data_IF_721424886525
#
_entry.id   IF_721424886525
#
_cell.length_a   1.000
_cell.length_b   1.000
_cell.length_c   1.000
_cell.angle_alpha   90.00
_cell.angle_beta   90.00
_cell.angle_gamma   90.00
#
_symmetry.space_group_name_H-M   'P 1'
#
loop_
_entity.id
_entity.type
_entity.pdbx_description
1 polymer ?
#
# COMPACT_ATOMS: atom_id res chain seq x y z
N UNK A 1 -1.52 11.09 4.14
CA UNK A 1 -3.28 11.51 3.97
C UNK A 1 -2.55 11.38 2.60
N UNK A 2 -4.01 11.79 1.90
CA UNK A 2 -4.49 11.87 0.65
C UNK A 2 -5.41 13.04 0.52
N UNK A 3 -4.72 14.47 -0.23
CA UNK A 3 -5.48 15.06 0.06
C UNK A 3 -5.35 15.83 -1.41
N UNK A 4 -6.90 15.64 -2.27
CA UNK A 4 -6.97 16.06 -3.89
C UNK A 4 -6.23 17.29 -3.73
N UNK A 5 -5.57 17.28 -5.12
CA UNK A 5 -5.05 18.42 -5.43
C UNK A 5 -3.36 18.31 -5.49
N UNK A 6 -2.70 17.56 -4.43
CA UNK A 6 -1.98 17.65 -3.74
C UNK A 6 -0.71 15.62 -4.12
N UNK A 7 0.14 15.92 -3.99
CA UNK A 7 1.17 14.89 -4.10
C UNK A 7 1.58 14.46 -2.67
N UNK A 8 1.62 13.47 -2.13
CA UNK A 8 2.02 13.26 -0.54
C UNK A 8 3.14 12.15 -0.71
N UNK A 9 3.95 12.19 -0.18
CA UNK A 9 5.38 11.36 -0.07
C UNK A 9 5.49 10.41 1.19
N UNK A 10 5.61 9.37 0.91
CA UNK A 10 6.32 8.44 2.74
C UNK A 10 7.25 7.71 1.70
N UNK A 11 8.41 7.62 2.98
CA UNK A 11 9.36 6.35 2.79
C UNK A 11 9.41 5.66 4.06
N UNK A 12 9.47 4.39 3.37
CA UNK A 12 9.21 3.71 4.83
C UNK A 12 10.68 2.59 4.38
N UNK A 13 10.62 2.05 5.58
CA UNK A 13 12.62 0.49 5.31
C UNK A 13 11.34 -0.25 6.23
N UNK A 14 11.84 -1.37 5.14
CA UNK A 14 11.00 -3.02 5.15
C UNK A 14 12.15 -3.66 5.37
N UNK A 15 11.83 -4.56 6.63
CA UNK A 15 12.77 -5.79 7.16
C UNK A 15 12.52 -6.80 6.14
N UNK A 16 12.33 -7.91 6.89
CA UNK A 16 11.79 -9.40 6.13
C UNK A 16 10.54 -9.12 5.34
N UNK A 17 10.28 -10.41 4.68
CA UNK A 17 8.84 -10.51 4.23
C UNK A 17 7.72 -10.55 4.80
N UNK A 18 7.13 -9.68 4.39
CA UNK A 18 5.80 -9.17 5.70
C UNK A 18 4.56 -9.01 4.69
N UNK A 19 3.72 -9.38 5.32
CA UNK A 19 2.13 -8.61 4.93
C UNK A 19 1.97 -7.73 6.18
N UNK A 20 2.02 -6.20 5.53
CA UNK A 20 1.18 -4.69 6.46
C UNK A 20 -0.17 -4.72 5.81
N UNK A 21 -1.27 -4.41 7.28
CA UNK A 21 -2.18 -3.49 7.00
C UNK A 21 -2.11 -1.80 6.78
N UNK A 22 -2.69 -1.98 5.61
CA UNK A 22 -2.71 -0.46 5.61
C UNK A 22 -4.37 0.72 5.71
N UNK A 23 -4.60 1.11 6.93
CA UNK A 23 -6.23 1.78 6.63
C UNK A 23 -6.21 2.99 6.61
N UNK A 24 -6.96 3.24 6.06
CA UNK A 24 -8.01 5.03 5.81
C UNK A 24 -8.44 5.13 7.43
N UNK A 25 -7.56 6.10 7.62
CA UNK A 25 -7.60 7.15 8.67
C UNK A 25 -8.48 8.29 8.74
N UNK A 26 -9.39 8.81 7.61
CA UNK A 26 -9.80 9.70 6.76
C UNK A 26 -10.88 9.59 6.91
N UNK A 27 -12.47 9.85 7.24
CA UNK A 27 -13.39 9.87 6.49
C UNK A 27 -13.89 9.90 5.54
N UNK A 28 -13.93 9.08 4.44
CA UNK A 28 -14.39 9.53 3.05
C UNK A 28 -15.73 9.27 2.43
N UNK A 29 -16.69 8.74 2.96
CA UNK A 29 -17.63 8.12 2.73
C UNK A 29 -18.10 6.97 3.40
N UNK A 30 -19.18 6.17 2.72
CA UNK A 30 -20.07 5.24 3.08
C UNK A 30 -19.34 3.82 3.26
N UNK A 31 -18.02 4.19 2.43
CA UNK A 31 -17.59 2.66 2.22
C UNK A 31 -16.11 2.84 3.14
N UNK A 32 -15.93 3.91 4.16
CA UNK A 32 -14.40 4.02 4.77
C UNK A 32 -13.79 3.09 5.33
N UNK A 33 -14.92 2.73 6.43
CA UNK A 33 -14.90 1.58 7.20
C UNK A 33 -14.30 0.06 6.41
N UNK A 34 -14.72 -0.41 5.73
CA UNK A 34 -13.90 -1.36 4.57
C UNK A 34 -13.37 -0.97 3.65
N UNK A 35 -12.33 0.08 3.66
CA UNK A 35 -11.22 0.51 2.84
C UNK A 35 -10.25 0.16 3.13
N UNK A 36 -9.34 -0.75 3.17
CA UNK A 36 -8.35 -1.27 3.46
C UNK A 36 -7.71 -2.04 1.61
N UNK A 37 -6.13 -1.67 2.39
CA UNK A 37 -5.43 -2.01 1.32
C UNK A 37 -3.92 -3.38 2.27
N UNK A 38 -3.47 -3.85 1.41
CA UNK A 38 -2.59 -4.53 1.93
C UNK A 38 -1.18 -4.54 1.53
N UNK A 39 0.25 -4.00 2.37
CA UNK A 39 1.57 -3.94 1.09
C UNK A 39 2.05 -5.38 2.06
N UNK A 40 2.38 -6.21 0.98
CA UNK A 40 3.46 -7.40 0.73
C UNK A 40 4.41 -6.94 0.28
N UNK A 41 5.31 -7.21 1.76
CA UNK A 41 6.95 -7.14 1.76
C UNK A 41 7.66 -8.34 1.33
N UNK A 42 7.84 -8.51 0.01
CA UNK A 42 8.39 -10.02 -0.63
C UNK A 42 9.94 -9.77 -1.21
N UNK A 43 10.59 -10.95 -1.02
CA UNK A 43 11.68 -11.04 -1.40
C UNK A 43 12.59 -10.36 -2.93
N UNK A 44 13.52 -9.86 -3.29
CA UNK A 44 13.44 -9.07 -4.83
C UNK A 44 13.49 -10.42 -5.32
N UNK A 45 13.86 -11.27 -5.53
CA UNK A 45 13.89 -12.45 -6.96
C UNK A 45 11.75 -12.27 -6.80
N UNK A 46 11.23 -12.79 -5.82
CA UNK A 46 10.06 -12.53 -5.71
C UNK A 46 9.40 -11.31 -7.02
N UNK A 47 9.54 -10.23 -6.15
CA UNK A 47 9.30 -8.89 -6.71
C UNK A 47 9.81 -9.01 -8.50
N UNK A 48 10.60 -9.39 -8.46
CA UNK A 48 11.63 -9.40 -9.91
C UNK A 48 10.57 -10.15 -11.13
N UNK A 49 10.45 -11.46 -10.27
CA UNK A 49 9.31 -12.23 -11.67
C UNK A 49 8.30 -11.61 -11.18
N UNK A 50 7.29 -10.76 -10.37
CA UNK A 50 6.43 -10.13 -10.18
C UNK A 50 5.70 -9.11 -11.39
N UNK A 51 6.83 -8.49 -12.52
CA UNK A 51 7.18 -7.61 -13.51
C UNK A 51 6.19 -8.32 -14.56
N UNK A 52 4.95 -9.44 -14.75
CA UNK A 52 4.28 -9.80 -15.76
C UNK A 52 2.64 -9.24 -15.67
N UNK A 53 2.41 -9.53 -14.16
CA UNK A 53 1.05 -8.39 -14.13
C UNK A 53 0.27 -7.03 -13.47
N UNK A 54 1.31 -6.35 -14.32
CA UNK A 54 0.94 -4.86 -14.27
C UNK A 54 0.04 -4.55 -15.47
N UNK A 55 -1.33 -5.27 -16.17
CA UNK A 55 -2.15 -4.56 -16.14
C UNK A 55 -3.46 -3.39 -15.31
#
# INVERSE_FOLDING_TARGET
MVVPGEVSEITVETDEPTEYGIVCNEYCGAGHHVMEGKLHVVSQSEFENRGGDSE
#
